data_IF_638274784038
#
_entry.id   IF_638274784038
#
_cell.length_a   1.000
_cell.length_b   1.000
_cell.length_c   1.000
_cell.angle_alpha   90.00
_cell.angle_beta   90.00
_cell.angle_gamma   90.00
#
_symmetry.space_group_name_H-M   'P 1'
#
loop_
_entity.id
_entity.type
_entity.pdbx_description
1 polymer ?
#
# COMPACT_ATOMS: atom_id res chain seq x y z
N UNK A 1 14.32 34.62 -3.63
CA UNK A 1 13.13 33.71 -4.02
C UNK A 1 13.45 32.07 -4.23
N UNK A 2 13.36 31.35 -3.20
CA UNK A 2 13.30 29.95 -3.53
C UNK A 2 11.73 29.21 -3.05
N UNK A 3 11.14 29.06 -4.21
CA UNK A 3 9.66 28.39 -4.08
C UNK A 3 10.58 26.47 -3.22
N UNK A 4 10.30 26.03 -2.48
CA UNK A 4 10.34 24.67 -2.17
C UNK A 4 9.23 24.42 -1.76
N UNK A 5 8.53 23.52 -2.89
CA UNK A 5 7.07 22.99 -3.34
C UNK A 5 7.14 22.22 -2.16
N UNK A 6 6.30 22.27 -0.99
CA UNK A 6 5.65 22.16 0.27
C UNK A 6 4.54 20.61 -0.88
N UNK A 7 5.08 19.57 -1.36
CA UNK A 7 4.28 18.21 -1.61
C UNK A 7 2.94 18.05 -1.06
N UNK A 8 2.11 18.43 -1.48
CA UNK A 8 1.01 18.68 -0.55
C UNK A 8 0.44 16.91 -0.84
N UNK A 9 0.87 16.46 0.65
CA UNK A 9 -0.20 15.19 0.97
C UNK A 9 -1.64 15.63 0.47
N UNK A 10 -2.28 14.73 -0.17
CA UNK A 10 -3.37 14.80 -1.21
C UNK A 10 -4.23 14.46 0.62
N UNK A 11 -4.85 15.48 0.97
CA UNK A 11 -5.89 14.83 1.84
C UNK A 11 -6.75 14.03 1.90
N UNK A 12 -6.19 12.36 1.86
CA UNK A 12 -7.34 11.58 1.38
C UNK A 12 -8.21 11.64 2.95
N UNK A 13 -9.38 11.45 2.98
CA UNK A 13 -10.33 11.80 4.22
C UNK A 13 -10.37 10.48 4.95
N UNK A 14 -10.40 10.89 6.22
CA UNK A 14 -9.82 9.59 7.25
C UNK A 14 -10.93 8.74 6.80
N UNK A 15 -12.23 8.44 6.39
CA UNK A 15 -13.55 7.46 6.23
C UNK A 15 -12.42 6.66 5.48
N UNK A 16 -11.54 6.98 4.12
CA UNK A 16 -11.16 6.30 3.02
C UNK A 16 -9.94 5.71 3.57
N UNK A 17 -9.46 6.45 4.42
CA UNK A 17 -8.18 5.70 5.23
C UNK A 17 -8.61 4.40 6.10
N UNK A 18 -9.35 4.72 6.71
CA UNK A 18 -10.01 3.60 7.81
C UNK A 18 -10.54 2.66 6.56
N UNK A 19 -11.28 2.82 5.57
CA UNK A 19 -12.20 1.75 5.07
C UNK A 19 -10.67 0.55 4.13
N UNK A 20 -10.25 1.65 3.74
CA UNK A 20 -8.63 0.51 3.01
C UNK A 20 -7.93 -0.25 4.32
N UNK A 21 -7.91 0.97 5.51
CA UNK A 21 -6.74 0.06 6.39
C UNK A 21 -7.52 -1.49 7.18
N UNK A 22 -8.90 -1.04 7.06
CA UNK A 22 -9.66 -2.44 8.00
C UNK A 22 -9.50 -3.38 7.33
N UNK A 23 -9.23 -3.36 5.78
CA UNK A 23 -8.90 -4.70 4.79
C UNK A 23 -7.00 -4.70 5.08
N UNK A 24 -6.48 -4.18 5.26
CA UNK A 24 -4.43 -4.18 5.92
C UNK A 24 -5.05 -5.09 7.21
N UNK A 25 -6.19 -4.63 8.16
CA UNK A 25 -6.18 -5.54 9.40
C UNK A 25 -6.37 -6.84 9.23
N UNK A 26 -7.50 -6.90 8.67
CA UNK A 26 -7.93 -8.21 8.01
C UNK A 26 -6.91 -8.83 7.41
N UNK A 27 -6.35 -8.99 6.48
CA UNK A 27 -4.83 -9.40 5.72
C UNK A 27 -3.64 -9.49 6.55
N UNK A 28 -3.52 -8.76 7.56
CA UNK A 28 -2.70 -8.88 8.62
C UNK A 28 -2.68 -10.05 9.88
N UNK A 29 -4.08 -10.10 10.25
CA UNK A 29 -4.49 -11.48 11.14
C UNK A 29 -4.36 -12.76 10.71
N UNK A 30 -3.97 -12.60 8.71
CA UNK A 30 -3.88 -13.94 8.17
C UNK A 30 -2.90 -15.04 9.03
N UNK A 31 -2.07 -14.64 8.90
CA UNK A 31 -0.77 -15.27 9.74
C UNK A 31 0.34 -14.25 10.59
N UNK A 32 1.17 -14.71 11.41
CA UNK A 32 1.49 -14.27 12.32
C UNK A 32 2.95 -14.34 11.82
N UNK A 33 3.76 -15.42 11.52
CA UNK A 33 4.66 -15.19 10.62
C UNK A 33 4.83 -14.33 9.50
N UNK A 34 4.67 -13.55 9.21
CA UNK A 34 4.44 -12.90 8.14
C UNK A 34 4.65 -11.43 8.75
N UNK A 35 5.59 -10.76 8.42
CA UNK A 35 5.87 -9.11 8.63
C UNK A 35 5.26 -8.40 7.94
N UNK A 36 4.27 -7.54 7.80
CA UNK A 36 3.66 -6.37 6.90
C UNK A 36 3.96 -5.13 6.90
N UNK A 37 4.02 -4.48 5.95
CA UNK A 37 4.19 -2.50 5.75
C UNK A 37 3.70 -2.51 4.90
N UNK A 38 2.26 -1.81 5.43
CA UNK A 38 1.29 -1.67 4.76
C UNK A 38 1.18 0.34 3.99
N UNK A 39 0.70 0.47 2.82
CA UNK A 39 0.60 1.75 2.51
C UNK A 39 -0.58 2.07 1.47
N UNK A 40 -0.81 2.96 2.05
CA UNK A 40 -2.15 3.74 0.78
C UNK A 40 -1.45 4.42 -0.55
N UNK A 41 -1.55 4.16 -1.44
CA UNK A 41 -1.13 4.96 -2.71
C UNK A 41 -1.76 5.46 -3.69
N UNK A 42 -1.00 5.79 -4.80
CA UNK A 42 -1.87 6.64 -5.95
C UNK A 42 -0.69 6.67 -6.99
N UNK A 43 -1.00 6.30 -8.18
CA UNK A 43 -0.34 5.75 -9.60
C UNK A 43 -1.06 7.35 -10.37
N UNK A 44 -0.14 8.28 -10.76
CA UNK A 44 -0.53 8.96 -12.22
C UNK A 44 -1.24 8.19 -13.55
N UNK A 45 -0.94 6.58 -13.24
CA UNK A 45 -1.17 6.02 -14.53
C UNK A 45 -2.74 5.52 -14.48
N UNK A 46 -2.87 5.11 -13.10
CA UNK A 46 -4.15 4.97 -12.35
C UNK A 46 -4.97 5.62 -11.58
N UNK A 47 -5.58 7.20 -11.84
CA UNK A 47 -6.17 8.17 -11.24
C UNK A 47 -7.32 7.96 -10.76
N UNK A 48 -7.93 6.99 -10.76
CA UNK A 48 -9.07 6.49 -10.05
C UNK A 48 -8.83 5.38 -8.93
N UNK A 49 -7.96 5.02 -8.97
CA UNK A 49 -7.76 3.97 -7.99
C UNK A 49 -7.11 4.59 -6.85
N UNK A 50 -7.67 3.83 -5.65
CA UNK A 50 -5.98 3.50 -4.30
C UNK A 50 -5.90 2.51 -4.43
N UNK A 51 -4.33 2.73 -4.00
CA UNK A 51 -4.27 0.98 -4.33
C UNK A 51 -3.36 1.21 -2.78
N UNK A 52 -3.79 -0.01 -2.16
CA UNK A 52 -3.35 -0.64 -1.11
C UNK A 52 -2.02 -1.44 -1.27
N UNK A 53 -0.93 -1.23 -0.69
CA UNK A 53 0.27 -2.08 -1.11
C UNK A 53 0.96 -2.41 -0.34
N UNK A 54 1.51 -3.55 0.19
CA UNK A 54 2.54 -4.33 1.16
C UNK A 54 3.17 -4.78 0.44
N UNK A 55 4.38 -5.12 1.40
CA UNK A 55 5.69 -5.71 1.54
C UNK A 55 5.40 -6.99 2.72
N UNK A 56 5.46 -8.42 2.11
CA UNK A 56 5.24 -9.31 3.22
C UNK A 56 6.40 -9.91 3.23
N UNK A 57 7.37 -10.10 4.58
CA UNK A 57 8.28 -10.72 4.94
C UNK A 57 7.64 -12.18 5.41
N UNK A 58 7.63 -12.85 4.56
CA UNK A 58 7.80 -13.99 5.64
C UNK A 58 8.80 -14.82 6.22
N UNK A 59 9.34 -14.97 7.36
CA UNK A 59 10.11 -15.06 8.63
C UNK A 59 9.99 -16.62 9.21
N UNK A 60 8.76 -17.64 8.38
CA UNK A 60 9.14 -19.06 8.94
C UNK A 60 10.00 -19.72 8.83
N UNK A 61 10.91 -19.17 8.05
CA UNK A 61 12.56 -19.72 7.75
C UNK A 61 13.45 -18.55 8.07
N UNK A 62 13.61 -18.23 9.04
CA UNK A 62 14.66 -16.81 9.93
C UNK A 62 16.01 -16.68 8.78
N UNK A 63 16.80 -17.94 8.62
CA UNK A 63 17.59 -17.58 8.00
C UNK A 63 17.44 -17.65 6.24
N UNK A 64 16.72 -17.69 5.49
CA UNK A 64 16.09 -17.81 4.81
C UNK A 64 14.56 -16.84 4.40
N UNK A 65 14.52 -15.47 4.94
CA UNK A 65 13.01 -14.86 4.76
C UNK A 65 13.03 -14.17 3.38
N UNK A 66 11.82 -14.55 2.89
CA UNK A 66 11.18 -14.70 1.32
C UNK A 66 10.42 -12.90 1.75
N UNK A 67 10.80 -12.38 0.70
CA UNK A 67 10.40 -11.08 0.73
C UNK A 67 9.30 -10.93 -0.51
N UNK A 68 7.93 -10.71 -0.29
CA UNK A 68 6.92 -10.62 -1.72
C UNK A 68 6.38 -9.05 -1.75
N UNK A 69 6.41 -8.59 -2.29
CA UNK A 69 5.01 -7.11 -2.73
C UNK A 69 4.15 -7.69 -3.07
N UNK A 70 2.53 -7.25 -2.80
CA UNK A 70 1.54 -7.43 -3.05
C UNK A 70 0.78 -5.93 -2.97
N UNK A 71 -0.86 -5.38 -3.91
CA UNK A 71 -1.32 -4.97 -3.50
C UNK A 71 -2.92 -5.14 -3.57
N UNK A 72 -3.76 -4.29 -3.24
CA UNK A 72 -5.00 -4.51 -4.07
C UNK A 72 -5.76 -3.15 -4.12
N UNK A 73 -6.54 -3.01 -5.04
CA UNK A 73 -6.74 -1.77 -5.48
C UNK A 73 -8.58 -1.13 -4.83
N UNK A 74 -8.80 -0.31 -4.53
CA UNK A 74 -9.70 0.49 -4.05
C UNK A 74 -10.59 1.48 -5.26
N UNK A 75 -11.56 1.75 -5.30
CA UNK A 75 -12.17 3.04 -6.00
C UNK A 75 -11.64 4.19 -4.93
N UNK A 76 -12.18 5.36 -5.59
CA UNK A 76 -11.74 6.95 -5.10
C UNK A 76 -12.17 6.51 -3.21
N UNK A 77 -13.74 6.13 -3.49
CA UNK A 77 -14.30 5.77 -2.11
C UNK A 77 -13.90 4.62 -0.63
N UNK A 78 -12.48 4.36 -1.54
CA UNK A 78 -12.26 2.87 -0.44
C UNK A 78 -13.50 1.83 -1.05
N UNK A 79 -14.05 1.45 -1.99
CA UNK A 79 -14.41 0.23 -2.22
C UNK A 79 -13.83 -0.75 -2.67
N UNK A 80 -13.72 -1.97 -2.45
CA UNK A 80 -12.13 -2.52 -3.17
C UNK A 80 -13.13 -3.16 -4.58
N UNK A 81 -12.16 -3.16 -5.44
CA UNK A 81 -12.19 -3.11 -7.02
C UNK A 81 -11.43 -4.62 -7.39
N UNK A 82 -11.65 -5.64 -8.14
CA UNK A 82 -11.37 -6.40 -8.45
C UNK A 82 -10.60 -5.66 -9.73
N UNK A 83 -9.20 -5.03 -9.72
CA UNK A 83 -8.14 -4.68 -10.14
C UNK A 83 -7.27 -5.99 -10.72
N UNK A 84 -6.92 -5.92 -11.72
CA UNK A 84 -5.55 -6.74 -12.20
C UNK A 84 -4.72 -4.84 -12.96
N UNK A 85 -3.30 -4.82 -12.40
CA UNK A 85 -2.61 -4.24 -13.49
C UNK A 85 -1.92 -4.54 -14.01
N UNK A 86 -2.38 -4.44 -15.26
CA UNK A 86 -1.36 -5.53 -16.55
C UNK A 86 -0.14 -4.22 -17.11
N UNK A 87 0.70 -5.28 -17.10
CA UNK A 87 1.95 -4.55 -17.86
C UNK A 87 2.23 -5.41 -18.93
N UNK A 88 3.04 -4.69 -20.16
CA UNK A 88 2.87 -5.85 -21.27
C UNK A 88 4.54 -6.40 -21.43
N UNK A 89 5.27 -5.70 -20.37
CA UNK A 89 7.31 -5.81 -20.17
C UNK A 89 7.31 -5.09 -18.91
N UNK A 90 8.64 -5.88 -18.58
CA UNK A 90 9.08 -4.97 -17.44
C UNK A 90 9.92 -3.68 -16.99
N UNK A 91 9.52 -2.86 -18.34
CA UNK A 91 9.53 -1.42 -18.20
C UNK A 91 8.53 -0.58 -17.47
N UNK A 92 6.97 -1.16 -18.24
CA UNK A 92 6.35 -0.51 -18.34
C UNK A 92 5.45 -0.85 -16.41
N UNK A 93 5.95 -1.90 -15.89
CA UNK A 93 6.15 -2.88 -14.50
C UNK A 93 7.02 -1.55 -13.92
N UNK A 94 8.19 -1.45 -14.23
CA UNK A 94 8.90 -0.70 -13.47
C UNK A 94 8.40 0.91 -13.21
N UNK A 95 8.25 1.40 -14.39
CA UNK A 95 7.58 2.74 -14.31
C UNK A 95 6.10 2.68 -13.92
N UNK A 96 5.24 2.22 -13.90
CA UNK A 96 4.27 1.95 -12.62
C UNK A 96 4.71 1.65 -11.39
N UNK A 97 5.28 1.15 -10.74
CA UNK A 97 6.22 1.26 -9.50
C UNK A 97 7.09 2.55 -8.77
N UNK A 98 7.57 2.88 -9.82
CA UNK A 98 8.53 4.00 -9.34
C UNK A 98 7.49 5.40 -9.74
N UNK A 99 6.08 5.25 -10.41
CA UNK A 99 5.16 6.05 -10.41
C UNK A 99 4.04 6.63 -9.07
N UNK A 100 4.16 5.53 -8.25
CA UNK A 100 3.80 5.31 -7.03
C UNK A 100 4.08 6.48 -5.82
N UNK A 101 2.76 7.06 -5.87
CA UNK A 101 2.80 7.99 -4.63
C UNK A 101 2.62 7.77 -3.21
N UNK A 102 3.36 7.65 -2.05
CA UNK A 102 2.21 7.24 -0.50
C UNK A 102 1.27 8.17 -0.24
N UNK A 103 0.29 7.86 -0.40
CA UNK A 103 -0.64 9.03 0.08
C UNK A 103 -0.74 8.76 1.78
N UNK A 104 -0.97 7.41 2.27
CA UNK A 104 -1.05 7.40 3.83
C UNK A 104 -0.03 6.38 3.93
N UNK A 105 0.70 6.09 5.12
CA UNK A 105 1.75 5.18 5.30
C UNK A 105 1.09 4.44 6.94
N UNK A 106 0.91 2.85 7.29
CA UNK A 106 -0.07 2.48 8.24
C UNK A 106 1.34 3.01 9.53
N UNK A 107 1.07 4.07 10.41
CA UNK A 107 1.48 4.18 12.24
C UNK A 107 1.22 2.87 12.32
N UNK A 108 2.55 2.50 13.19
CA UNK A 108 2.23 1.15 14.05
C UNK A 108 2.02 1.88 15.35
N UNK A 109 1.25 2.03 15.58
CA UNK A 109 1.05 1.68 17.07
C UNK A 109 1.41 0.13 17.32
N UNK A 110 2.21 -0.47 17.96
CA UNK A 110 2.36 -1.56 18.65
C UNK A 110 1.60 -0.99 20.17
N UNK A 111 0.57 -1.70 20.07
CA UNK A 111 -0.32 -1.82 20.98
C UNK A 111 0.70 -3.24 21.89
N UNK A 112 1.01 -2.65 22.62
CA UNK A 112 2.45 -2.95 23.78
C UNK A 112 1.88 -3.85 24.74
N UNK A 113 0.22 -4.00 24.76
CA UNK A 113 -0.50 -4.56 25.50
C UNK A 113 -0.53 -6.06 25.28
N UNK A 114 0.73 -6.59 25.43
CA UNK A 114 0.25 -8.49 25.62
C UNK A 114 0.90 -8.44 27.87
#
# INVERSE_FOLDING_TARGET
MKKKTAKKIQNIEKHIINAIMNRAVVINKECLEHCRDFRIMESPMHKKTRILRWTTIDISNVDRPIQCYRYECFDMDGTPQNCSIHYSDQEEANDFFLSLTTLYKQEFSIDHTL
#
